data_IF_632555254628
#
_entry.id   IF_632555254628
#
_cell.length_a   1.000
_cell.length_b   1.000
_cell.length_c   1.000
_cell.angle_alpha   90.00
_cell.angle_beta   90.00
_cell.angle_gamma   90.00
#
_symmetry.space_group_name_H-M   'P 1'
#
loop_
_entity.id
_entity.type
_entity.pdbx_description
1 polymer ?
#
# COMPACT_ATOMS: atom_id res chain seq x y z
N UNK A 1 8.33 14.44 -7.45
CA UNK A 1 8.35 14.18 -5.99
C UNK A 1 7.26 12.40 -6.30
N UNK A 2 8.58 11.67 -6.03
CA UNK A 2 8.43 10.13 -6.19
C UNK A 2 7.82 9.89 -5.10
N UNK A 3 6.64 9.77 -5.13
CA UNK A 3 5.47 9.18 -4.20
C UNK A 3 5.35 7.27 -5.01
N UNK A 4 6.64 6.88 -4.77
CA UNK A 4 6.40 5.64 -5.55
C UNK A 4 5.99 4.81 -4.17
N UNK A 5 4.93 3.73 -4.51
CA UNK A 5 4.56 2.27 -3.71
C UNK A 5 5.91 1.55 -3.28
N UNK A 6 7.29 2.02 -4.04
CA UNK A 6 8.06 0.63 -3.36
C UNK A 6 9.05 2.10 -2.34
N UNK A 7 8.52 3.37 -1.68
CA UNK A 7 9.07 3.68 -0.47
C UNK A 7 7.92 3.12 0.46
N UNK A 8 6.60 2.49 0.10
CA UNK A 8 5.60 2.12 1.10
C UNK A 8 6.11 0.93 1.44
N UNK A 9 6.79 0.00 0.97
CA UNK A 9 7.10 -1.17 1.43
C UNK A 9 8.45 -0.88 2.37
N UNK A 10 9.10 0.20 2.10
CA UNK A 10 10.13 0.37 3.09
C UNK A 10 10.07 1.52 4.11
N UNK A 11 9.02 2.31 3.90
CA UNK A 11 8.78 2.88 4.79
C UNK A 11 8.56 2.65 6.55
N UNK A 12 9.10 4.06 7.34
CA UNK A 12 8.87 3.90 8.27
C UNK A 12 7.51 4.07 8.81
N UNK A 13 6.49 4.31 8.58
CA UNK A 13 5.56 4.45 8.40
C UNK A 13 4.32 3.02 8.82
N UNK A 14 4.84 1.88 8.44
CA UNK A 14 4.41 0.43 8.86
C UNK A 14 5.27 -0.25 10.07
N UNK A 15 4.37 -0.07 10.83
CA UNK A 15 4.61 -0.38 12.14
C UNK A 15 4.06 -1.44 12.93
N UNK A 16 4.66 -2.70 13.78
CA UNK A 16 3.67 -3.65 14.44
C UNK A 16 2.87 -3.35 15.11
N UNK A 17 2.77 -2.16 15.88
CA UNK A 17 1.63 -1.46 16.74
C UNK A 17 1.48 0.31 16.55
N UNK A 18 0.52 0.72 16.89
CA UNK A 18 0.07 1.90 17.01
C UNK A 18 0.75 2.45 18.14
N UNK A 19 1.50 3.88 18.51
CA UNK A 19 1.62 4.65 19.07
C UNK A 19 1.67 5.70 19.25
N UNK A 20 0.29 6.05 20.20
CA UNK A 20 -0.01 7.60 20.09
C UNK A 20 0.43 8.64 20.48
N UNK A 21 0.46 9.52 19.47
CA UNK A 21 1.37 10.58 19.67
C UNK A 21 0.41 11.54 20.15
N UNK A 22 0.05 11.69 21.25
CA UNK A 22 -0.57 12.77 22.07
C UNK A 22 -0.18 14.45 22.50
N UNK A 23 1.10 14.89 22.00
CA UNK A 23 1.24 16.10 21.00
C UNK A 23 0.51 16.44 20.04
N UNK A 24 -0.11 15.42 19.26
CA UNK A 24 -0.87 16.31 18.25
C UNK A 24 -2.37 16.51 18.54
N UNK A 25 -3.12 17.20 17.59
CA UNK A 25 -4.28 17.89 17.88
C UNK A 25 -5.50 17.31 17.68
N UNK A 26 -5.05 16.55 16.57
CA UNK A 26 -6.30 15.17 16.46
C UNK A 26 -5.93 13.91 15.93
N UNK A 27 -6.42 12.61 16.36
CA UNK A 27 -6.58 11.75 15.63
C UNK A 27 -7.13 11.05 14.15
N UNK A 28 -6.80 11.16 13.03
CA UNK A 28 -7.99 9.85 12.26
C UNK A 28 -7.57 8.63 11.99
N UNK A 29 -8.48 7.90 12.33
CA UNK A 29 -8.35 6.20 12.68
C UNK A 29 -8.72 5.40 10.95
N UNK A 30 -7.97 5.15 10.43
CA UNK A 30 -8.85 4.87 8.94
C UNK A 30 -8.57 3.24 9.01
N UNK A 31 -9.29 2.26 8.89
CA UNK A 31 -9.69 0.89 9.22
C UNK A 31 -10.42 0.01 7.61
N UNK A 32 -10.23 -0.82 7.56
CA UNK A 32 -10.73 -1.93 6.59
C UNK A 32 -11.26 -3.16 7.73
N UNK A 33 -12.20 -3.47 6.97
CA UNK A 33 -12.87 -5.19 7.49
C UNK A 33 -11.95 -5.78 8.60
N UNK A 34 -10.65 -6.27 7.46
CA UNK A 34 -9.77 -6.52 8.12
C UNK A 34 -9.04 -5.96 9.31
N UNK A 35 -8.96 -5.07 9.30
CA UNK A 35 -8.01 -3.64 10.23
C UNK A 35 -9.34 -3.26 11.87
N UNK A 36 -10.35 -3.47 11.15
CA UNK A 36 -11.15 -3.43 12.22
C UNK A 36 -10.89 -3.53 14.14
N UNK A 37 -10.83 -5.14 13.81
CA UNK A 37 -10.64 -5.17 15.67
C UNK A 37 -9.35 -4.35 16.39
N UNK A 38 -7.77 -4.35 15.24
CA UNK A 38 -7.06 -3.47 15.87
C UNK A 38 -7.34 -1.87 15.85
N UNK A 39 -7.99 -1.50 14.90
CA UNK A 39 -8.39 0.12 14.82
C UNK A 39 -9.51 0.14 16.46
N UNK A 40 -10.24 -0.62 16.15
CA UNK A 40 -10.79 -0.48 18.20
C UNK A 40 -10.68 -0.56 18.81
N UNK A 41 -9.31 -1.95 18.98
CA UNK A 41 -8.52 -1.62 20.14
C UNK A 41 -7.82 -0.67 20.38
N UNK A 42 -7.13 0.36 19.32
CA UNK A 42 -6.38 1.15 19.77
C UNK A 42 -7.44 2.72 20.12
N UNK A 43 -8.34 2.90 19.46
CA UNK A 43 -9.40 3.32 19.75
C UNK A 43 -9.99 3.47 21.34
N UNK A 44 -10.24 2.76 21.79
CA UNK A 44 -10.43 2.23 23.15
C UNK A 44 -8.88 2.77 24.34
N UNK A 45 -7.78 2.48 23.77
CA UNK A 45 -6.97 3.27 24.27
C UNK A 45 -6.59 5.26 24.56
N UNK A 46 -6.96 5.01 23.31
CA UNK A 46 -6.80 6.67 23.07
C UNK A 46 -8.04 7.48 23.24
N UNK A 47 -9.17 6.87 24.14
CA UNK A 47 -10.17 7.40 23.93
C UNK A 47 -10.31 8.68 25.37
N UNK A 48 -10.76 9.56 25.08
CA UNK A 48 -10.34 10.58 26.38
C UNK A 48 -8.83 11.66 26.55
N UNK A 49 -8.31 10.91 25.58
CA UNK A 49 -7.15 11.95 25.44
C UNK A 49 -6.81 12.98 24.28
N UNK A 50 -6.99 12.76 22.94
CA UNK A 50 -6.68 13.91 22.06
C UNK A 50 -8.12 13.46 21.27
N UNK A 51 -8.82 14.28 20.14
CA UNK A 51 -10.24 14.08 19.87
C UNK A 51 -9.65 13.11 18.72
N UNK A 52 -10.81 11.92 17.87
CA UNK A 52 -10.71 11.23 16.84
C UNK A 52 -11.52 11.51 16.06
N UNK A 53 -11.01 10.81 14.67
CA UNK A 53 -12.39 10.33 13.85
C UNK A 53 -11.99 9.17 13.13
N UNK A 54 -13.05 8.93 13.33
CA UNK A 54 -13.06 7.04 12.26
C UNK A 54 -13.66 7.22 10.98
N UNK A 55 -12.64 6.34 10.04
CA UNK A 55 -13.26 6.30 8.73
C UNK A 55 -13.10 4.93 8.59
N UNK A 56 -14.12 4.64 7.34
CA UNK A 56 -13.97 3.05 7.01
C UNK A 56 -13.52 2.66 5.63
N UNK A 57 -12.89 1.44 4.77
CA UNK A 57 -11.89 1.36 3.89
C UNK A 57 -13.53 0.48 3.38
N UNK A 58 -13.88 0.80 2.13
CA UNK A 58 -14.68 -0.06 1.66
C UNK A 58 -13.73 -0.51 0.33
N UNK A 59 -13.00 -0.48 0.25
CA UNK A 59 -12.05 -0.51 -1.06
C UNK A 59 -11.92 0.31 -1.96
N UNK A 60 -12.31 0.46 -3.26
CA UNK A 60 -11.95 1.35 -4.36
C UNK A 60 -13.34 2.66 -4.22
N UNK A 61 -14.24 1.86 -3.67
CA UNK A 61 -15.74 2.46 -3.41
C UNK A 61 -16.07 4.01 -3.19
N UNK A 62 -14.99 4.19 -1.65
CA UNK A 62 -14.74 5.31 -1.05
C UNK A 62 -14.13 6.06 -1.03
N UNK A 63 -13.18 5.82 -1.88
CA UNK A 63 -11.78 6.38 -2.31
C UNK A 63 -11.51 7.83 -1.99
N UNK A 64 -12.76 8.53 -3.06
CA UNK A 64 -12.85 9.81 -3.00
C UNK A 64 -13.32 10.49 -1.64
N UNK A 65 -14.28 9.65 -0.58
CA UNK A 65 -14.70 9.96 0.16
C UNK A 65 -13.43 10.13 1.39
N UNK A 66 -12.94 9.18 1.35
CA UNK A 66 -11.37 8.92 1.90
C UNK A 66 -10.52 10.88 1.59
N UNK A 67 -10.37 10.73 0.29
CA UNK A 67 -9.31 11.61 -0.07
C UNK A 67 -9.98 13.05 0.37
N UNK A 68 -11.18 13.27 0.40
CA UNK A 68 -12.17 13.95 0.95
C UNK A 68 -11.36 14.31 2.29
N UNK A 69 -11.47 13.31 3.22
CA UNK A 69 -11.14 13.66 4.45
C UNK A 69 -9.70 14.11 4.52
N UNK A 70 -8.80 13.28 4.48
CA UNK A 70 -7.60 13.64 4.37
C UNK A 70 -7.48 14.80 3.83
N UNK A 71 -7.77 15.59 2.98
CA UNK A 71 -7.47 16.89 2.26
C UNK A 71 -8.10 18.17 3.31
N UNK A 72 -9.56 17.75 3.82
CA UNK A 72 -10.10 18.04 5.21
C UNK A 72 -9.14 18.58 6.40
N UNK A 73 -8.04 17.70 6.41
CA UNK A 73 -7.52 17.79 7.96
C UNK A 73 -6.49 19.15 8.23
N UNK A 74 -6.74 19.56 9.28
CA UNK A 74 -4.92 20.76 9.69
C UNK A 74 -3.93 19.97 9.99
N UNK A 75 -3.36 20.56 9.98
CA UNK A 75 -2.10 20.62 10.36
C UNK A 75 -2.11 19.96 11.87
N UNK A 76 -1.03 19.26 12.63
CA UNK A 76 -1.48 18.49 13.72
C UNK A 76 -2.20 17.14 13.99
N UNK A 77 -2.51 17.15 12.92
CA UNK A 77 -3.65 15.75 12.80
C UNK A 77 -2.30 14.41 12.35
N UNK A 78 -2.72 13.31 13.60
CA UNK A 78 -1.63 12.19 13.25
C UNK A 78 -3.03 11.16 12.46
N UNK A 79 -2.53 10.73 11.46
CA UNK A 79 -3.25 9.35 10.77
C UNK A 79 -2.82 7.71 11.20
N UNK A 80 -4.20 6.70 11.47
CA UNK A 80 -3.54 6.20 12.08
C UNK A 80 -4.15 5.04 10.92
N UNK A 81 -3.40 3.81 10.29
CA UNK A 81 -4.07 3.10 9.05
C UNK A 81 -4.17 1.71 9.63
N UNK A 82 -5.61 0.90 9.86
CA UNK A 82 -5.24 -0.61 10.05
C UNK A 82 -6.02 -1.01 8.62
N UNK A 83 -5.34 -1.68 8.03
CA UNK A 83 -5.78 -2.79 7.00
C UNK A 83 -5.11 -3.83 6.15
N UNK A 84 -5.43 -4.25 5.50
CA UNK A 84 -4.79 -5.24 4.56
C UNK A 84 -4.34 -4.62 3.28
N UNK A 85 -2.83 -4.80 2.94
CA UNK A 85 -2.21 -4.88 2.37
C UNK A 85 -2.64 -3.68 0.97
N UNK A 86 -3.27 -3.83 -0.17
CA UNK A 86 -4.02 -3.17 -0.66
C UNK A 86 -4.92 -1.66 -0.68
N UNK A 87 -5.07 -1.96 0.57
CA UNK A 87 -6.06 -0.73 0.83
C UNK A 87 -4.97 0.19 2.25
N UNK A 88 -4.57 -0.96 2.58
CA UNK A 88 -3.39 0.55 3.59
C UNK A 88 -2.34 1.19 2.12
N UNK A 89 -1.60 0.80 1.05
CA UNK A 89 -1.05 1.21 0.43
C UNK A 89 -2.22 2.46 -0.40
N UNK A 90 -3.27 2.00 -0.45
CA UNK A 90 -4.42 3.08 -1.66
C UNK A 90 -4.17 4.41 -0.43
N UNK A 91 -4.51 4.43 1.00
CA UNK A 91 -4.32 5.37 1.83
C UNK A 91 -3.69 5.89 2.17
N UNK A 92 -1.91 5.26 2.19
CA UNK A 92 -0.66 5.97 1.99
C UNK A 92 -0.76 6.87 1.09
N UNK A 93 -1.28 6.17 -0.09
CA UNK A 93 -0.75 7.50 -1.75
C UNK A 93 -1.96 8.20 -1.63
N UNK A 94 -2.75 8.10 -1.22
CA UNK A 94 -3.97 9.11 -0.98
C UNK A 94 -2.96 10.53 0.40
N UNK A 95 -2.84 9.96 1.25
CA UNK A 95 -2.06 10.49 2.10
C UNK A 95 -0.79 11.25 1.55
N UNK A 96 -0.24 11.05 0.63
CA UNK A 96 1.35 11.37 0.49
C UNK A 96 0.66 12.08 -1.17
N UNK A 97 0.06 12.43 -1.97
CA UNK A 97 -0.44 13.21 -2.45
C UNK A 97 -1.12 14.75 -2.18
N UNK A 98 -1.55 14.49 -0.91
CA UNK A 98 -2.64 15.48 -0.26
C UNK A 98 -1.06 16.17 0.89
N UNK A 99 0.12 15.73 0.64
CA UNK A 99 1.26 16.33 1.08
C UNK A 99 1.88 16.01 2.64
N UNK A 100 0.95 14.85 3.15
CA UNK A 100 1.56 14.26 4.54
C UNK A 100 2.83 14.14 4.22
N UNK A 101 3.39 14.31 5.33
CA UNK A 101 4.92 13.38 5.66
C UNK A 101 4.23 12.31 6.00
N UNK A 102 5.83 10.73 5.94
CA UNK A 102 5.68 10.06 6.87
C UNK A 102 5.29 10.06 8.44
N UNK A 103 5.95 10.55 8.91
CA UNK A 103 5.70 11.39 10.90
C UNK A 103 4.10 11.29 10.98
N UNK A 104 3.40 11.86 9.85
CA UNK A 104 2.01 12.02 9.62
C UNK A 104 0.92 10.81 10.12
N UNK A 105 1.78 9.48 9.52
CA UNK A 105 1.41 8.60 9.17
C UNK A 105 1.91 7.24 10.08
N UNK A 106 0.96 6.25 10.85
CA UNK A 106 1.18 5.10 11.23
C UNK A 106 0.34 3.95 10.62
N UNK A 107 1.14 3.02 10.11
CA UNK A 107 0.49 2.09 9.26
C UNK A 107 0.65 0.46 9.92
N UNK A 108 -0.99 -0.34 10.72
CA UNK A 108 -0.36 -1.51 10.92
C UNK A 108 -0.94 -2.11 9.76
N UNK A 109 -0.27 -3.77 8.88
CA UNK A 109 -0.58 -4.27 8.01
C UNK A 109 -0.98 -5.17 8.47
N UNK A 110 -2.57 -5.34 8.00
CA UNK A 110 -2.86 -6.92 8.06
C UNK A 110 -2.64 -7.97 7.47
N UNK A 111 -2.63 -9.51 7.40
CA UNK A 111 -2.24 -10.03 6.72
C UNK A 111 -1.01 -10.08 5.90
N UNK A 112 -0.63 -10.44 4.55
CA UNK A 112 0.47 -10.38 4.14
C UNK A 112 0.74 -9.43 3.50
N UNK A 113 1.72 -8.96 3.23
CA UNK A 113 2.52 -7.70 2.06
C UNK A 113 2.03 -8.46 0.70
N UNK A 114 1.86 -7.70 -0.07
CA UNK A 114 1.41 -7.90 -1.35
C UNK A 114 2.61 -7.59 -2.67
N UNK A 115 2.93 -8.04 -3.80
CA UNK A 115 3.63 -7.72 -4.69
C UNK A 115 3.23 -7.98 -5.97
N UNK A 116 3.39 -7.22 -7.23
CA UNK A 116 2.54 -6.92 -8.32
C UNK A 116 4.18 -6.40 -9.31
N UNK A 117 4.24 -7.29 -10.34
CA UNK A 117 4.62 -7.08 -11.62
C UNK A 117 3.97 -7.06 -12.67
N UNK A 118 4.05 -5.69 -13.67
CA UNK A 118 3.52 -5.10 -14.74
C UNK A 118 4.73 -6.04 -15.85
N UNK A 119 3.82 -7.22 -16.67
CA UNK A 119 4.52 -7.63 -17.99
C UNK A 119 4.76 -6.49 -19.04
N UNK A 120 6.49 -6.50 -19.22
CA UNK A 120 6.62 -5.61 -20.48
C UNK A 120 6.63 -6.36 -22.06
N UNK A 121 5.52 -7.91 -21.82
CA UNK A 121 5.27 -8.32 -23.20
C UNK A 121 3.72 -8.47 -23.45
N UNK A 122 3.07 -9.41 -22.59
CA UNK A 122 1.64 -8.45 -22.56
C UNK A 122 0.70 -7.43 -21.93
N UNK A 123 1.56 -6.43 -21.01
CA UNK A 123 0.99 -5.46 -20.34
C UNK A 123 0.32 -5.53 -19.30
N UNK A 124 -0.16 -6.94 -18.77
CA UNK A 124 -0.95 -7.29 -17.73
C UNK A 124 -0.10 -7.29 -16.44
N UNK A 125 -0.58 -7.60 -15.30
CA UNK A 125 -0.22 -7.34 -13.61
C UNK A 125 -0.37 -9.09 -13.35
N UNK A 126 0.77 -9.18 -12.82
CA UNK A 126 0.25 -10.65 -12.03
C UNK A 126 1.28 -10.40 -10.56
N UNK A 127 0.60 -11.12 -10.06
CA UNK A 127 0.83 -11.30 -7.87
C UNK A 127 2.03 -12.35 -8.04
N UNK A 128 3.20 -11.79 -7.52
CA UNK A 128 4.49 -12.58 -7.11
C UNK A 128 4.31 -12.68 -5.63
N UNK A 129 6.08 -13.24 -5.42
CA UNK A 129 6.00 -13.27 -3.73
C UNK A 129 6.89 -11.90 -3.34
N UNK A 130 6.80 -11.66 -2.34
CA UNK A 130 7.24 -10.83 -2.05
C UNK A 130 8.87 -10.56 -2.24
N UNK A 131 9.68 -11.42 -2.20
CA UNK A 131 10.89 -11.51 -2.23
C UNK A 131 11.83 -12.27 -3.99
N UNK A 132 10.76 -12.78 -4.82
CA UNK A 132 10.66 -13.29 -5.84
C UNK A 132 11.84 -11.95 -7.07
N UNK A 133 13.11 -12.53 -7.75
CA UNK A 133 13.64 -11.91 -8.42
C UNK A 133 13.03 -12.14 -9.81
N UNK A 134 12.90 -13.06 -9.96
CA UNK A 134 12.42 -13.71 -11.26
C UNK A 134 10.80 -14.54 -10.92
N UNK A 135 9.56 -14.01 -11.95
CA UNK A 135 8.14 -14.51 -11.92
C UNK A 135 7.58 -15.38 -13.28
N UNK A 136 7.18 -16.05 -13.28
CA UNK A 136 6.24 -16.28 -14.57
C UNK A 136 4.96 -15.61 -14.96
N UNK A 137 4.68 -14.70 -15.64
CA UNK A 137 3.55 -14.37 -16.52
C UNK A 137 2.45 -14.93 -16.25
N UNK A 138 1.32 -14.75 -15.58
CA UNK A 138 -0.22 -15.34 -15.15
C UNK A 138 -0.82 -15.67 -16.85
N UNK A 139 -0.79 -14.60 -17.48
CA UNK A 139 -1.70 -13.98 -18.22
C UNK A 139 -0.77 -14.62 -19.90
N UNK A 140 1.01 -14.33 -20.04
CA UNK A 140 1.62 -14.98 -21.42
C UNK A 140 2.60 -15.87 -20.95
N UNK A 141 2.46 -16.45 -19.92
CA UNK A 141 3.44 -17.26 -19.28
C UNK A 141 5.05 -16.93 -19.58
N UNK A 142 5.02 -15.47 -20.06
CA UNK A 142 6.88 -15.25 -20.22
C UNK A 142 7.19 -15.32 -19.23
N UNK A 143 8.71 -15.61 -19.12
CA UNK A 143 9.57 -15.70 -17.72
C UNK A 143 10.27 -14.00 -17.53
N UNK A 144 9.98 -13.59 -16.37
CA UNK A 144 10.48 -12.37 -15.89
C UNK A 144 10.90 -11.90 -15.41
N UNK A 145 12.19 -11.11 -15.43
CA UNK A 145 13.30 -10.67 -14.26
C UNK A 145 12.66 -9.53 -14.02
N UNK A 146 12.31 -9.31 -12.18
CA UNK A 146 11.70 -8.08 -11.94
C UNK A 146 12.90 -7.14 -11.80
N UNK A 147 12.26 -5.68 -12.05
CA UNK A 147 13.57 -4.73 -11.96
C UNK A 147 12.85 -4.32 -10.64
N UNK A 148 13.63 -3.05 -9.99
CA UNK A 148 14.12 -2.52 -9.09
C UNK A 148 13.01 -1.16 -8.76
N UNK A 149 12.00 -1.12 -10.00
CA UNK A 149 11.61 0.63 -10.46
C UNK A 149 10.46 -0.43 -10.19
N UNK A 150 9.34 0.18 -9.46
CA UNK A 150 7.87 0.41 -9.07
C UNK A 150 7.43 1.90 -10.39
N UNK A 151 6.13 1.36 -10.80
CA UNK A 151 5.48 2.24 -11.63
C UNK A 151 4.31 2.52 -11.46
N UNK A 152 4.11 3.77 -10.45
CA UNK A 152 2.23 3.80 -9.72
C UNK A 152 1.26 3.99 -10.85
N UNK A 153 1.87 4.43 -12.38
CA UNK A 153 0.49 3.97 -13.64
C UNK A 153 0.15 2.60 -13.82
N UNK A 154 1.15 1.61 -13.37
CA UNK A 154 0.97 0.70 -13.80
C UNK A 154 0.72 -0.63 -12.71
N UNK A 155 0.84 0.18 -11.47
CA UNK A 155 0.65 -0.50 -10.49
C UNK A 155 1.38 -2.05 -9.75
N UNK A 156 2.75 -1.97 -10.28
CA UNK A 156 3.37 -2.71 -10.19
C UNK A 156 5.45 -2.72 -10.62
N UNK A 157 6.08 -3.61 -10.21
CA UNK A 157 7.21 -3.37 -10.56
C UNK A 157 7.36 -3.50 -12.25
N UNK A 158 8.80 -3.52 -12.71
CA UNK A 158 8.33 -3.58 -14.23
C UNK A 158 9.37 -5.17 -14.90
N UNK A 159 8.27 -5.90 -15.10
CA UNK A 159 8.79 -7.01 -15.34
C UNK A 159 9.22 -7.06 -16.73
N UNK A 160 10.67 -7.15 -16.81
CA UNK A 160 11.19 -7.32 -18.12
C UNK A 160 11.24 -8.74 -19.34
N UNK A 161 10.87 -9.30 -19.93
CA UNK A 161 10.79 -10.54 -20.65
C UNK A 161 12.26 -11.27 -21.01
N UNK A 162 12.48 -12.59 -20.19
CA UNK A 162 13.93 -13.31 -20.89
C UNK A 162 13.24 -14.49 -21.30
N UNK A 163 14.72 -15.14 -21.81
CA UNK A 163 14.52 -16.42 -22.39
C UNK A 163 15.51 -17.46 -21.24
N UNK A 164 14.73 -18.40 -20.38
CA UNK A 164 15.52 -19.16 -19.62
C UNK A 164 16.43 -19.56 -20.18
N UNK A 165 17.81 -19.95 -20.01
CA UNK A 165 18.86 -20.90 -20.76
C UNK A 165 18.20 -22.28 -20.08
N UNK A 166 18.32 -23.37 -21.67
CA UNK A 166 17.97 -24.25 -21.48
C UNK A 166 16.44 -24.28 -22.17
N UNK A 167 15.59 -23.46 -22.74
CA UNK A 167 14.28 -23.44 -22.90
C UNK A 167 14.90 -22.74 -24.35
N UNK A 168 15.14 -23.56 -25.27
CA UNK A 168 14.95 -23.23 -27.07
C UNK A 168 13.68 -22.77 -27.07
N UNK A 169 13.52 -21.21 -27.84
CA UNK A 169 12.05 -21.18 -28.57
C UNK A 169 11.69 -22.51 -29.24
N UNK A 170 10.75 -23.52 -29.02
CA UNK A 170 9.65 -23.56 -29.96
C UNK A 170 9.49 -22.86 -31.04
N UNK A 171 10.46 -22.36 -32.28
CA UNK A 171 9.75 -21.62 -33.18
C UNK A 171 8.25 -22.45 -33.57
N UNK A 172 7.07 -22.06 -33.15
CA UNK A 172 5.80 -22.59 -33.81
C UNK A 172 6.06 -22.23 -35.23
N UNK A 173 6.29 -23.11 -36.08
CA UNK A 173 5.43 -22.69 -37.55
C UNK A 173 3.90 -22.54 -37.30
#
# INVERSE_FOLDING_TARGET
LYNSPVLFDKSITIVNQFTPRNERRKFVVISDHAGYEKAKSFISEITGTVPFECLSINGMENKEEIKRVILSQKMGTQFYIAAAWNNAVMVFSLGVEAGLSEAEIQTVIIGPKRRYVYCMKCFEVSEVAEEAEIAECDHCRASLEIGPFYSIVREGYIGYPFIPVGKEEEVGS
#
